data_IF_746398028943
#
_entry.id   IF_746398028943
#
_cell.length_a   1.000
_cell.length_b   1.000
_cell.length_c   1.000
_cell.angle_alpha   90.00
_cell.angle_beta   90.00
_cell.angle_gamma   90.00
#
_symmetry.space_group_name_H-M   'P 1'
#
loop_
_entity.id
_entity.type
_entity.pdbx_description
1 polymer ?
#
# COMPACT_ATOMS: atom_id res chain seq x y z
N UNK A 1 -12.26 -6.00 -28.41
CA UNK A 1 -11.79 -5.18 -26.99
C UNK A 1 -12.99 -3.95 -27.90
N UNK A 2 -13.54 -3.72 -27.04
CA UNK A 2 -14.70 -2.54 -27.13
C UNK A 2 -14.55 -1.07 -26.06
N UNK A 3 -14.32 -0.41 -26.61
CA UNK A 3 -14.01 1.03 -25.64
C UNK A 3 -15.41 2.00 -25.43
N UNK A 4 -15.18 2.05 -23.93
CA UNK A 4 -15.87 2.67 -23.61
C UNK A 4 -16.05 3.91 -22.79
N UNK A 5 -16.88 5.23 -23.09
CA UNK A 5 -16.12 6.59 -22.31
C UNK A 5 -17.14 6.87 -21.54
N UNK A 6 -16.88 6.91 -20.62
CA UNK A 6 -17.83 7.84 -19.68
C UNK A 6 -17.84 9.22 -19.81
N UNK A 7 -19.01 9.59 -19.83
CA UNK A 7 -19.88 10.76 -20.37
C UNK A 7 -20.40 11.31 -18.80
N UNK A 8 -21.49 10.71 -18.10
CA UNK A 8 -21.49 11.29 -16.97
C UNK A 8 -22.92 12.37 -17.25
N UNK A 9 -22.91 12.09 -18.33
CA UNK A 9 -24.33 13.55 -18.76
C UNK A 9 -25.86 13.51 -17.84
N UNK A 10 -26.15 12.20 -17.84
CA UNK A 10 -27.57 12.15 -17.04
C UNK A 10 -27.11 11.92 -15.17
N UNK A 11 -26.21 11.20 -14.73
CA UNK A 11 -26.09 11.39 -13.17
C UNK A 11 -24.82 10.60 -13.25
N UNK A 12 -24.62 9.81 -11.97
CA UNK A 12 -23.62 9.18 -11.17
C UNK A 12 -23.36 7.42 -11.31
N UNK A 13 -24.56 7.21 -12.07
CA UNK A 13 -25.00 5.59 -11.88
C UNK A 13 -23.93 5.31 -13.09
N UNK A 14 -22.72 4.18 -12.91
CA UNK A 14 -22.54 3.05 -13.76
C UNK A 14 -23.05 2.32 -14.66
N UNK A 15 -24.83 2.06 -14.04
CA UNK A 15 -25.86 1.32 -14.87
C UNK A 15 -26.54 1.98 -15.88
N UNK A 16 -26.31 3.55 -15.54
CA UNK A 16 -27.20 4.17 -16.44
C UNK A 16 -26.51 3.98 -18.13
N UNK A 17 -27.01 3.69 -19.03
CA UNK A 17 -26.31 3.22 -20.20
C UNK A 17 -26.49 4.73 -21.00
N UNK A 18 -27.05 5.85 -20.44
CA UNK A 18 -27.05 7.20 -21.25
C UNK A 18 -25.50 7.92 -20.56
N UNK A 19 -25.33 7.61 -19.92
CA UNK A 19 -23.59 7.70 -18.94
C UNK A 19 -22.53 7.26 -20.12
N UNK A 20 -23.00 6.85 -21.03
CA UNK A 20 -21.67 6.11 -21.71
C UNK A 20 -21.76 6.56 -23.22
N UNK A 21 -20.87 7.12 -23.98
CA UNK A 21 -20.20 7.23 -25.38
C UNK A 21 -21.02 6.02 -26.53
N UNK A 22 -21.09 4.69 -25.95
CA UNK A 22 -21.45 3.97 -26.54
C UNK A 22 -22.60 2.58 -25.76
N UNK A 23 -22.63 1.52 -25.64
CA UNK A 23 -23.31 0.74 -24.90
C UNK A 23 -22.44 0.76 -23.45
N UNK A 24 -23.05 0.08 -22.89
CA UNK A 24 -22.55 -0.53 -21.32
C UNK A 24 -21.29 -0.61 -21.30
N UNK A 25 -20.31 -0.97 -20.70
CA UNK A 25 -19.10 -1.41 -20.64
C UNK A 25 -19.76 -2.95 -20.43
N UNK A 26 -18.58 -3.59 -21.03
CA UNK A 26 -19.02 -5.63 -21.37
C UNK A 26 -17.53 -6.18 -20.87
N UNK A 27 -17.78 -7.56 -20.68
CA UNK A 27 -16.11 -7.71 -20.13
C UNK A 27 -15.60 -8.20 -21.35
N UNK A 28 -13.73 -7.71 -21.02
CA UNK A 28 -12.77 -8.30 -21.39
C UNK A 28 -12.57 -6.50 -22.35
N UNK A 29 -13.21 -5.41 -22.21
CA UNK A 29 -13.26 -4.21 -22.65
C UNK A 29 -12.85 -3.36 -21.68
N UNK A 30 -12.12 -1.88 -22.53
CA UNK A 30 -11.78 -0.86 -21.93
C UNK A 30 -12.77 0.11 -21.53
N UNK A 31 -12.13 0.73 -20.07
CA UNK A 31 -13.34 1.51 -19.62
C UNK A 31 -12.30 2.85 -19.62
N UNK A 32 -12.62 4.17 -20.25
CA UNK A 32 -12.13 5.25 -20.00
C UNK A 32 -12.91 6.55 -19.56
N UNK A 33 -12.44 7.50 -18.82
CA UNK A 33 -12.96 8.33 -18.10
C UNK A 33 -11.47 9.95 -18.33
N UNK A 34 -12.23 10.63 -19.41
CA UNK A 34 -11.42 11.19 -20.05
C UNK A 34 -11.83 12.77 -19.49
N UNK A 35 -12.84 12.94 -19.11
CA UNK A 35 -12.78 14.46 -19.03
C UNK A 35 -13.99 14.80 -19.63
N UNK A 36 -14.69 14.56 -20.49
CA UNK A 36 -15.81 14.94 -21.29
C UNK A 36 -16.52 15.44 -20.52
N UNK A 37 -17.20 15.01 -19.70
CA UNK A 37 -18.51 15.19 -18.45
C UNK A 37 -18.76 16.85 -18.74
N UNK A 38 -19.49 17.60 -18.82
CA UNK A 38 -19.94 18.99 -18.31
C UNK A 38 -20.11 19.06 -16.68
N UNK A 39 -20.21 18.18 -16.31
CA UNK A 39 -20.39 18.31 -14.88
C UNK A 39 -19.57 17.11 -13.98
N UNK A 40 -18.75 17.39 -13.28
CA UNK A 40 -18.48 16.79 -12.13
C UNK A 40 -18.92 16.03 -11.03
N UNK A 41 -19.90 14.53 -11.50
CA UNK A 41 -20.41 13.61 -10.91
C UNK A 41 -19.86 12.98 -10.42
N UNK A 42 -19.62 12.33 -8.95
CA UNK A 42 -19.24 11.41 -8.51
C UNK A 42 -19.90 10.25 -8.91
N UNK A 43 -18.92 9.01 -9.52
CA UNK A 43 -19.94 7.55 -10.03
C UNK A 43 -19.45 6.94 -8.56
N UNK A 44 -21.08 6.51 -9.06
CA UNK A 44 -21.74 5.30 -7.74
C UNK A 44 -21.78 4.60 -8.15
N UNK A 45 -22.07 2.73 -7.78
CA UNK A 45 -23.03 2.07 -8.18
C UNK A 45 -21.80 0.88 -9.02
N UNK A 46 -20.58 1.13 -9.49
CA UNK A 46 -19.39 0.26 -9.84
C UNK A 46 -19.28 -0.93 -9.07
N UNK A 47 -19.92 -1.86 -9.89
CA UNK A 47 -19.73 -3.37 -8.92
C UNK A 47 -19.93 -4.46 -10.17
N UNK A 48 -18.51 -5.56 -9.34
CA UNK A 48 -18.16 -6.69 -10.57
C UNK A 48 -18.74 -7.87 -10.43
N UNK A 49 -20.15 -7.88 -10.88
CA UNK A 49 -21.28 -9.01 -11.30
C UNK A 49 -22.07 -9.41 -10.10
N UNK A 50 -23.29 -8.52 -10.39
CA UNK A 50 -24.56 -9.13 -9.02
C UNK A 50 -25.63 -8.65 -9.78
N UNK A 51 -26.70 -8.66 -9.50
CA UNK A 51 -28.09 -8.88 -10.51
C UNK A 51 -28.78 -7.42 -10.31
N UNK A 52 -29.82 -7.31 -10.99
CA UNK A 52 -29.65 -5.90 -11.35
C UNK A 52 -30.77 -5.22 -10.50
N UNK A 53 -30.61 -5.29 -9.14
CA UNK A 53 -31.14 -5.28 -7.96
C UNK A 53 -30.49 -4.10 -7.55
N UNK A 54 -28.96 -3.72 -7.68
CA UNK A 54 -28.18 -3.23 -6.82
C UNK A 54 -27.04 -2.02 -7.60
N UNK A 55 -27.69 -1.55 -8.79
CA UNK A 55 -26.49 -0.33 -9.91
C UNK A 55 -25.32 -1.67 -10.51
N UNK A 56 -25.36 -2.54 -10.35
CA UNK A 56 -24.29 -3.30 -10.93
C UNK A 56 -25.07 -4.43 -12.16
N UNK A 57 -23.91 -4.85 -13.19
CA UNK A 57 -23.86 -5.68 -14.65
C UNK A 57 -24.05 -7.06 -13.77
N UNK A 58 -24.63 -7.74 -14.19
CA UNK A 58 -24.85 -9.24 -13.64
C UNK A 58 -23.57 -10.07 -14.19
N UNK A 59 -22.70 -9.68 -14.81
CA UNK A 59 -21.72 -10.37 -15.31
C UNK A 59 -20.50 -9.63 -15.05
N UNK A 60 -19.82 -10.42 -13.86
CA UNK A 60 -18.65 -9.37 -14.09
C UNK A 60 -17.63 -9.63 -15.07
N UNK A 61 -17.86 -8.12 -15.32
CA UNK A 61 -16.65 -7.75 -16.29
C UNK A 61 -15.25 -7.33 -16.05
N UNK A 62 -14.55 -8.43 -16.06
CA UNK A 62 -13.00 -8.41 -15.69
C UNK A 62 -12.63 -7.52 -17.13
N UNK A 63 -12.28 -6.19 -16.48
CA UNK A 63 -11.67 -5.19 -17.76
C UNK A 63 -10.08 -5.53 -18.33
N UNK A 64 -9.94 -4.99 -19.72
CA UNK A 64 -8.99 -4.90 -19.88
C UNK A 64 -7.99 -3.88 -19.49
N UNK A 65 -8.68 -2.96 -18.95
CA UNK A 65 -8.09 -1.47 -18.54
C UNK A 65 -9.40 -0.42 -18.08
N UNK A 66 -8.89 0.06 -17.00
CA UNK A 66 -9.90 0.69 -16.70
C UNK A 66 -9.41 2.14 -16.12
N UNK A 67 -9.41 3.17 -16.68
CA UNK A 67 -8.19 4.18 -16.90
C UNK A 67 -8.87 6.14 -16.56
N UNK A 68 -8.44 6.41 -15.66
CA UNK A 68 -8.62 7.36 -15.29
C UNK A 68 -7.90 8.52 -16.02
N UNK A 69 -7.64 9.46 -16.84
CA UNK A 69 -7.14 10.34 -17.69
C UNK A 69 -6.39 11.54 -17.02
N UNK A 70 -5.57 12.16 -17.12
CA UNK A 70 -5.04 13.41 -16.42
C UNK A 70 -6.40 14.47 -16.43
N UNK A 71 -7.32 14.71 -17.34
CA UNK A 71 -8.32 15.35 -17.62
C UNK A 71 -9.41 15.25 -16.85
N UNK A 72 -9.63 14.06 -16.27
CA UNK A 72 -10.65 13.78 -15.26
C UNK A 72 -10.23 14.28 -14.16
N UNK A 73 -11.98 14.87 -13.44
CA UNK A 73 -11.00 15.18 -11.94
C UNK A 73 -12.15 14.96 -11.14
N UNK A 74 -13.21 14.02 -11.48
CA UNK A 74 -14.17 13.63 -10.53
C UNK A 74 -14.02 12.91 -9.50
N UNK A 75 -14.46 12.26 -8.61
CA UNK A 75 -14.21 11.14 -7.99
C UNK A 75 -14.77 9.82 -8.48
N UNK A 76 -14.27 9.08 -7.97
CA UNK A 76 -15.04 7.46 -7.68
C UNK A 76 -15.41 6.50 -6.64
N UNK A 77 -16.89 6.56 -6.45
CA UNK A 77 -17.33 5.41 -5.59
C UNK A 77 -17.09 6.44 -4.12
N UNK A 78 -17.19 5.84 -2.98
CA UNK A 78 -16.63 6.12 -1.50
C UNK A 78 -16.19 4.88 -0.97
N UNK A 79 -15.78 5.41 0.65
CA UNK A 79 -15.52 4.47 1.44
C UNK A 79 -16.41 3.50 1.81
N UNK A 80 -18.03 4.00 2.05
CA UNK A 80 -19.17 3.14 2.03
C UNK A 80 -19.19 1.98 1.04
N UNK A 81 -18.96 2.65 -0.35
CA UNK A 81 -19.67 1.79 -1.02
C UNK A 81 -18.28 1.60 -2.13
N UNK A 82 -17.19 1.07 -2.49
CA UNK A 82 -16.13 1.40 -3.00
C UNK A 82 -16.56 0.85 -4.75
N UNK A 83 -15.63 1.25 -5.63
CA UNK A 83 -16.09 0.59 -6.61
C UNK A 83 -15.26 -0.80 -6.44
N UNK A 84 -16.14 -2.14 -6.75
CA UNK A 84 -15.49 -3.18 -6.70
C UNK A 84 -15.20 -3.70 -8.10
N UNK A 85 -14.17 -3.89 -8.83
CA UNK A 85 -13.59 -4.16 -9.89
C UNK A 85 -12.54 -4.94 -9.79
N UNK A 86 -11.83 -6.28 -10.83
CA UNK A 86 -10.92 -6.62 -10.88
C UNK A 86 -10.20 -6.59 -12.62
N UNK A 87 -9.72 -5.43 -13.21
CA UNK A 87 -9.51 -4.82 -14.38
C UNK A 87 -7.96 -5.75 -14.28
N UNK A 88 -7.68 -6.20 -15.75
CA UNK A 88 -5.90 -6.52 -15.89
C UNK A 88 -5.75 -5.12 -15.64
N UNK A 89 -5.63 -3.83 -15.90
CA UNK A 89 -4.76 -3.19 -15.75
C UNK A 89 -5.55 -1.77 -15.36
N UNK A 90 -5.40 -1.15 -14.04
CA UNK A 90 -5.95 -0.22 -13.55
C UNK A 90 -5.17 1.56 -13.53
N UNK A 91 -5.10 2.55 -14.17
CA UNK A 91 -4.55 3.59 -14.37
C UNK A 91 -5.15 4.64 -13.81
N UNK A 92 -4.15 5.30 -12.85
CA UNK A 92 -5.22 6.61 -12.24
C UNK A 92 -3.90 7.97 -12.53
N UNK A 93 -4.70 8.83 -13.73
CA UNK A 93 -3.77 10.28 -13.82
C UNK A 93 -4.68 11.35 -13.66
N UNK A 94 -5.74 10.81 -13.15
CA UNK A 94 -6.95 11.90 -13.04
C UNK A 94 -6.73 12.91 -11.48
N UNK A 95 -7.14 14.09 -11.22
CA UNK A 95 -7.36 15.00 -9.78
C UNK A 95 -7.82 14.17 -8.61
N UNK A 96 -8.81 13.30 -9.28
CA UNK A 96 -10.00 12.61 -7.67
C UNK A 96 -9.33 11.83 -7.02
N UNK A 97 -10.34 11.68 -5.97
CA UNK A 97 -10.88 10.75 -5.09
C UNK A 97 -11.43 9.65 -5.29
N UNK A 98 -10.59 8.56 -5.30
CA UNK A 98 -10.79 6.97 -5.84
C UNK A 98 -10.95 6.11 -4.77
N UNK A 99 -12.23 5.23 -4.68
CA UNK A 99 -12.52 4.67 -3.82
C UNK A 99 -12.56 3.06 -4.34
N UNK A 100 -11.37 2.01 -4.79
CA UNK A 100 -11.10 1.28 -5.61
C UNK A 100 -11.12 -0.53 -4.55
N UNK A 101 -12.30 -1.24 -4.98
CA UNK A 101 -11.70 -2.58 -3.97
C UNK A 101 -11.33 -3.57 -5.14
N UNK A 102 -10.68 -3.93 -5.40
CA UNK A 102 -10.21 -5.45 -6.16
C UNK A 102 -11.43 -6.81 -5.35
N UNK A 103 -11.43 -6.86 -6.43
CA UNK A 103 -12.95 -8.56 -5.85
C UNK A 103 -13.73 -8.32 -7.35
N UNK A 104 -14.80 -8.91 -6.96
CA UNK A 104 -16.00 -9.83 -7.32
C UNK A 104 -17.01 -9.80 -6.86
N UNK A 105 -18.41 -9.28 -6.30
CA UNK A 105 -19.82 -9.34 -6.18
C UNK A 105 -19.90 -10.60 -4.96
N UNK A 106 -19.23 -11.80 -5.71
CA UNK A 106 -19.21 -13.09 -5.14
C UNK A 106 -18.15 -13.12 -4.65
N UNK A 107 -17.54 -13.38 -2.60
CA UNK A 107 -15.95 -13.16 -2.33
C UNK A 107 -15.87 -14.60 -2.25
N UNK A 108 -15.72 -15.47 -3.70
CA UNK A 108 -15.69 -17.02 -3.24
C UNK A 108 -14.74 -17.52 -3.98
N UNK A 109 -13.72 -16.97 -5.04
CA UNK A 109 -12.82 -17.29 -5.22
C UNK A 109 -11.60 -15.91 -5.64
N UNK A 110 -10.66 -16.52 -5.49
CA UNK A 110 -9.37 -15.23 -5.79
C UNK A 110 -9.66 -14.25 -6.67
N UNK A 111 -9.57 -13.48 -6.79
CA UNK A 111 -9.06 -12.44 -8.07
C UNK A 111 -8.07 -11.38 -7.74
N UNK A 112 -7.10 -10.71 -8.70
CA UNK A 112 -6.34 -10.00 -8.55
C UNK A 112 -6.87 -8.53 -9.89
N UNK A 113 -5.46 -7.31 -9.47
CA UNK A 113 -5.12 -6.22 -10.55
C UNK A 113 -4.07 -6.24 -10.87
N UNK A 114 -3.36 -7.02 -11.60
CA UNK A 114 -2.10 -7.46 -11.73
C UNK A 114 -1.29 -6.12 -11.76
N UNK A 115 -1.31 -5.12 -12.49
CA UNK A 115 -0.39 -3.70 -12.78
C UNK A 115 -1.97 -2.43 -12.25
N UNK A 116 -1.33 -2.08 -11.04
CA UNK A 116 -1.99 -0.25 -10.98
C UNK A 116 -1.34 0.64 -10.85
N UNK A 117 -1.07 1.99 -11.68
CA UNK A 117 -0.79 2.79 -12.06
C UNK A 117 -1.30 4.08 -11.27
N UNK A 118 -0.91 4.57 -10.56
CA UNK A 118 -0.97 6.31 -10.09
C UNK A 118 0.20 7.36 -9.99
N UNK A 119 -0.57 8.19 -10.76
CA UNK A 119 0.62 8.99 -11.75
C UNK A 119 0.21 10.53 -11.79
N UNK A 120 -0.67 10.96 -10.49
CA UNK A 120 -0.95 12.34 -10.31
C UNK A 120 -1.10 12.51 -8.98
N UNK A 121 -0.44 13.90 -8.57
CA UNK A 121 -0.16 14.27 -7.50
C UNK A 121 -1.21 14.78 -6.52
N UNK A 122 -2.60 15.26 -7.02
CA UNK A 122 -3.37 15.40 -6.41
C UNK A 122 -4.60 14.66 -6.17
N UNK A 123 -4.33 13.43 -6.86
CA UNK A 123 -4.90 12.33 -6.41
C UNK A 123 -4.83 11.41 -5.19
N UNK A 124 -6.12 11.36 -4.61
CA UNK A 124 -6.17 10.54 -3.63
C UNK A 124 -6.47 9.05 -3.74
N UNK A 125 -6.08 7.94 -3.51
CA UNK A 125 -6.37 7.27 -4.12
C UNK A 125 -6.51 5.63 -2.64
N UNK A 126 -7.45 5.24 -2.61
CA UNK A 126 -7.92 4.29 -1.41
C UNK A 126 -7.94 2.66 -2.02
N UNK A 127 -7.87 1.73 -1.48
CA UNK A 127 -7.40 0.44 -2.32
C UNK A 127 -7.72 -0.47 -0.97
N UNK A 128 -9.05 -1.31 -1.80
CA UNK A 128 -9.34 -2.24 -0.79
C UNK A 128 -9.32 -3.48 -1.31
N UNK A 129 -9.33 -4.46 -0.72
CA UNK A 129 -9.69 -5.69 -1.04
C UNK A 129 -10.85 -6.49 -0.55
N UNK A 130 -11.76 -6.95 -1.78
CA UNK A 130 -13.30 -7.70 -1.03
C UNK A 130 -12.67 -8.73 -0.31
N UNK A 131 -11.94 -9.57 -0.46
CA UNK A 131 -11.83 -10.50 0.36
C UNK A 131 -10.04 -10.53 0.74
N UNK A 132 -9.73 -10.66 2.25
CA UNK A 132 -8.56 -11.02 2.23
C UNK A 132 -8.67 -11.86 3.45
N UNK A 133 -8.56 -13.17 3.76
CA UNK A 133 -8.61 -14.34 4.25
C UNK A 133 -7.98 -15.10 4.38
N UNK A 134 -8.04 -16.38 5.55
CA UNK A 134 -7.76 -17.69 5.27
C UNK A 134 -8.04 -18.51 4.35
N UNK A 135 -9.08 -18.20 3.30
CA UNK A 135 -10.01 -18.71 2.33
C UNK A 135 -10.25 -18.31 1.21
N UNK A 136 -10.07 -16.87 0.63
CA UNK A 136 -9.84 -16.70 -0.48
C UNK A 136 -8.85 -15.21 -0.43
N UNK A 137 -8.81 -14.69 -1.95
CA UNK A 137 -7.69 -13.36 -1.61
C UNK A 137 -7.86 -12.78 -3.13
N UNK A 138 -8.51 -11.30 -2.95
CA UNK A 138 -8.57 -10.63 -3.77
C UNK A 138 -7.09 -9.47 -3.49
N UNK A 139 -6.28 -9.39 -4.48
CA UNK A 139 -4.70 -8.69 -4.82
C UNK A 139 -4.84 -7.48 -5.54
N UNK A 140 -3.95 -6.44 -5.06
CA UNK A 140 -3.05 -5.79 -6.14
C UNK A 140 -1.76 -6.85 -5.97
N UNK A 141 -1.21 -7.00 -7.50
CA UNK A 141 0.06 -7.67 -7.65
C UNK A 141 1.12 -6.68 -7.65
N UNK A 142 0.86 -5.46 -8.73
CA UNK A 142 1.75 -4.30 -8.90
C UNK A 142 1.10 -3.43 -8.95
N UNK A 143 1.84 -2.73 -7.76
CA UNK A 143 0.94 -1.07 -7.24
C UNK A 143 2.13 0.10 -8.04
N UNK A 144 2.26 0.83 -8.25
CA UNK A 144 3.02 2.25 -8.96
C UNK A 144 2.86 3.13 -8.70
N UNK A 145 3.03 4.01 -7.55
CA UNK A 145 2.71 5.28 -6.85
C UNK A 145 3.92 6.28 -7.32
N UNK A 146 3.78 6.91 -8.39
CA UNK A 146 4.39 7.86 -9.50
C UNK A 146 4.21 8.93 -8.76
N UNK A 147 2.69 9.44 -8.60
CA UNK A 147 2.10 10.38 -7.72
C UNK A 147 0.72 10.38 -7.29
N UNK A 148 0.89 11.13 -6.29
CA UNK A 148 -0.68 11.18 -5.29
C UNK A 148 -0.47 10.89 -3.93
N UNK A 149 -1.90 10.61 -3.12
CA UNK A 149 -1.73 10.06 -1.93
C UNK A 149 -2.37 8.44 -2.12
N UNK A 150 -2.13 7.53 -1.51
CA UNK A 150 -2.29 6.36 -1.92
C UNK A 150 -2.74 5.86 -0.02
N UNK A 151 -3.90 5.34 0.50
CA UNK A 151 -4.15 4.24 1.45
C UNK A 151 -4.81 3.26 0.91
N UNK A 152 -4.02 2.14 1.77
CA UNK A 152 -4.24 0.90 1.96
C UNK A 152 -4.51 0.10 3.25
N UNK A 153 -6.00 -0.83 2.61
CA UNK A 153 -6.57 -0.81 4.16
C UNK A 153 -7.41 0.04 4.81
N UNK A 154 -7.31 0.81 4.26
CA UNK A 154 -8.05 2.05 5.08
C UNK A 154 -9.99 2.25 5.17
N UNK A 155 -10.39 0.81 5.84
CA UNK A 155 -12.04 0.93 5.96
C UNK A 155 -12.85 1.09 7.27
N UNK A 156 -13.44 2.29 7.08
CA UNK A 156 -13.86 2.77 8.34
C UNK A 156 -15.14 1.70 8.78
N UNK A 157 -15.63 1.45 7.98
CA UNK A 157 -17.56 0.95 7.96
C UNK A 157 -18.10 -0.18 8.59
N UNK A 158 -17.07 -1.34 7.95
CA UNK A 158 -17.16 -2.66 8.27
C UNK A 158 -16.38 -3.84 7.56
N UNK A 159 -15.83 -4.20 9.22
CA UNK A 159 -15.04 -5.83 9.20
C UNK A 159 -13.76 -5.73 8.05
N UNK A 160 -12.50 -5.87 9.40
CA UNK A 160 -11.42 -6.05 9.05
C UNK A 160 -11.14 -7.63 7.96
N UNK A 161 -11.03 -6.85 6.73
CA UNK A 161 -10.56 -7.52 5.62
C UNK A 161 -9.33 -6.39 5.35
N UNK A 162 -8.01 -6.85 5.57
CA UNK A 162 -6.90 -5.87 5.09
C UNK A 162 -6.98 -5.94 3.81
N UNK A 163 -5.70 -5.38 2.58
CA UNK A 163 -5.39 -4.96 1.85
C UNK A 163 -4.49 -5.43 1.04
N UNK A 164 -4.16 -6.94 0.72
CA UNK A 164 -3.14 -7.46 0.37
C UNK A 164 -2.31 -6.60 -1.50
N UNK A 165 -1.28 -6.17 -1.17
CA UNK A 165 -0.16 -5.57 -2.12
C UNK A 165 0.36 -6.36 -2.56
N UNK A 166 1.04 -7.05 -3.12
CA UNK A 166 2.24 -7.74 -3.00
C UNK A 166 3.73 -6.69 -3.16
N UNK A 167 3.71 -6.52 -4.10
CA UNK A 167 4.29 -5.13 -4.44
C UNK A 167 3.88 -3.67 -4.14
N UNK A 168 4.71 -2.86 -3.65
CA UNK A 168 4.18 -1.75 -3.74
C UNK A 168 5.62 -1.02 -4.30
N UNK A 169 5.77 -0.72 -5.44
CA UNK A 169 6.65 0.23 -6.24
C UNK A 169 6.47 1.87 -5.72
N UNK A 170 7.13 3.02 -4.92
CA UNK A 170 6.88 4.23 -5.26
C UNK A 170 8.06 4.85 -5.61
N UNK A 171 8.06 5.56 -6.57
CA UNK A 171 8.93 6.30 -7.49
C UNK A 171 8.49 7.63 -7.79
N UNK A 172 8.27 8.51 -7.10
CA UNK A 172 7.98 9.99 -7.12
C UNK A 172 8.65 10.76 -8.47
N UNK A 173 7.31 11.10 -9.39
CA UNK A 173 7.84 12.18 -10.31
C UNK A 173 9.12 12.99 -10.08
N UNK A 174 9.52 13.03 -10.78
CA UNK A 174 11.24 14.36 -10.79
C UNK A 174 11.91 14.18 -9.15
N UNK A 175 11.08 12.43 -8.88
CA UNK A 175 12.24 12.21 -8.06
C UNK A 175 11.85 12.78 -6.13
N UNK A 176 10.76 14.11 -6.13
CA UNK A 176 10.45 14.46 -5.35
C UNK A 176 9.78 13.82 -4.31
N UNK A 177 9.88 13.65 -2.79
CA UNK A 177 9.72 13.50 -1.58
C UNK A 177 7.62 13.52 -1.53
N UNK A 178 7.77 15.20 -1.84
CA UNK A 178 6.17 15.79 -1.77
C UNK A 178 5.23 15.33 -2.50
N UNK A 179 5.68 14.53 -3.93
CA UNK A 179 4.66 14.22 -4.71
C UNK A 179 4.09 12.96 -4.48
N UNK A 180 4.53 12.01 -3.16
CA UNK A 180 4.30 10.77 -2.70
C UNK A 180 4.09 10.82 -1.28
N UNK A 181 2.16 10.30 -1.11
CA UNK A 181 2.72 9.97 0.33
C UNK A 181 1.92 8.57 0.54
N UNK A 182 2.04 7.51 1.45
CA UNK A 182 1.82 6.48 1.73
C UNK A 182 1.23 5.86 2.85
N UNK A 183 -0.05 5.43 3.41
CA UNK A 183 -0.38 5.02 4.54
C UNK A 183 -1.03 4.14 4.43
N UNK A 184 -0.35 2.84 5.36
CA UNK A 184 -0.60 1.26 4.90
C UNK A 184 -1.15 1.21 5.96
N UNK A 185 -2.73 0.68 6.58
CA UNK A 185 -3.34 0.44 7.85
C UNK A 185 -2.75 -1.09 7.79
N UNK A 186 -3.08 -1.96 9.49
CA UNK A 186 -3.55 -3.32 9.19
C UNK A 186 -3.53 -4.40 8.50
N UNK A 187 -2.98 -5.82 8.30
CA UNK A 187 -3.70 -6.71 8.16
C UNK A 187 -3.43 -6.48 6.43
N UNK A 188 -2.14 -5.55 5.91
CA UNK A 188 -1.74 -5.77 4.84
C UNK A 188 -0.91 -6.35 3.69
N UNK A 189 -1.15 -7.84 3.73
CA UNK A 189 -0.73 -9.03 3.85
C UNK A 189 -1.24 -10.20 3.06
N UNK A 190 -1.08 -10.95 2.82
CA UNK A 190 -1.68 -12.02 2.10
C UNK A 190 -2.06 -13.40 2.91
N UNK A 191 -3.46 -13.25 3.60
CA UNK A 191 -3.92 -14.00 5.05
C UNK A 191 -3.77 -15.30 3.97
N UNK A 192 -3.88 -15.53 3.43
CA UNK A 192 -4.78 -17.04 2.75
C UNK A 192 -2.93 -17.53 3.05
N UNK A 193 -1.98 -17.17 2.15
CA UNK A 193 -0.22 -17.82 2.28
C UNK A 193 0.12 -17.45 3.40
N UNK A 194 0.09 -16.51 4.28
CA UNK A 194 1.19 -15.58 4.80
C UNK A 194 2.49 -15.25 4.37
N UNK A 195 1.94 -14.53 3.47
CA UNK A 195 2.81 -13.63 2.50
C UNK A 195 3.23 -12.00 2.79
N UNK A 196 4.01 -11.46 3.13
CA UNK A 196 3.79 -10.47 3.56
C UNK A 196 4.26 -9.06 2.43
N UNK A 197 3.90 -8.22 2.87
CA UNK A 197 4.09 -7.82 1.60
C UNK A 197 5.31 -6.62 1.16
N UNK A 198 5.74 -6.33 0.01
CA UNK A 198 6.82 -5.56 -0.59
C UNK A 198 7.06 -4.70 -0.84
N UNK A 199 8.08 -3.80 -0.26
CA UNK A 199 7.86 -1.83 -0.86
C UNK A 199 9.26 -1.82 -1.37
N UNK A 200 9.37 -1.04 -2.48
CA UNK A 200 10.59 -0.67 -2.82
C UNK A 200 10.09 1.04 -3.13
N UNK A 201 11.27 1.71 -2.49
CA UNK A 201 11.00 2.97 -2.43
C UNK A 201 11.89 4.01 -2.79
N UNK A 202 12.00 4.40 -4.29
CA UNK A 202 13.17 5.58 -4.54
C UNK A 202 13.06 6.58 -3.41
N UNK A 203 11.93 7.51 -3.21
CA UNK A 203 11.70 8.46 -2.42
C UNK A 203 9.90 8.45 -2.25
N UNK A 204 10.14 9.76 -1.25
CA UNK A 204 8.47 10.04 -0.76
C UNK A 204 8.42 9.64 0.75
N UNK A 205 7.11 9.91 1.20
CA UNK A 205 7.06 10.07 2.72
C UNK A 205 5.80 8.31 2.33
N UNK A 206 6.07 7.13 4.13
CA UNK A 206 5.15 6.14 3.85
C UNK A 206 5.26 5.93 5.45
N UNK A 207 4.24 5.93 5.89
CA UNK A 207 3.73 5.18 6.68
C UNK A 207 2.95 3.74 6.97
N UNK A 208 3.17 2.73 8.02
CA UNK A 208 3.02 1.89 7.87
C UNK A 208 2.56 0.96 8.93
N UNK A 209 1.87 0.02 9.19
CA UNK A 209 1.49 -0.97 10.25
C UNK A 209 0.79 -2.11 10.12
N UNK A 210 1.96 -2.64 9.38
CA UNK A 210 1.61 -4.12 8.91
C UNK A 210 3.16 -5.34 8.42
N UNK A 211 2.70 -6.47 8.60
CA UNK A 211 4.04 -7.40 8.23
C UNK A 211 4.89 -7.17 6.64
N UNK A 212 6.12 -7.29 6.99
CA UNK A 212 6.81 -6.96 5.66
C UNK A 212 7.76 -7.97 5.53
N UNK A 213 7.77 -8.02 3.94
CA UNK A 213 8.76 -9.00 3.56
C UNK A 213 10.22 -8.03 3.21
N UNK A 214 10.44 -7.50 1.78
CA UNK A 214 11.53 -6.53 1.51
C UNK A 214 10.98 -5.23 1.68
N UNK A 215 11.66 -4.10 2.55
CA UNK A 215 11.90 -2.52 2.21
C UNK A 215 13.19 -2.75 1.84
N UNK A 216 13.32 -2.34 0.57
CA UNK A 216 14.09 -1.74 0.00
C UNK A 216 14.06 0.53 -0.46
N UNK A 217 14.61 0.52 0.81
CA UNK A 217 14.75 2.60 0.64
C UNK A 217 15.88 2.86 -0.03
N UNK A 218 15.74 3.79 -0.58
CA UNK A 218 16.52 4.70 -1.55
C UNK A 218 16.90 6.19 -0.92
N UNK A 219 15.72 6.52 -0.48
CA UNK A 219 15.51 7.81 -0.19
C UNK A 219 14.27 7.93 0.14
N UNK A 220 13.89 9.02 1.69
CA UNK A 220 12.46 9.84 1.62
C UNK A 220 12.52 9.55 3.36
N UNK A 221 11.28 8.94 3.92
CA UNK A 221 10.94 8.49 4.93
C UNK A 221 9.83 8.16 5.29
N UNK A 222 10.13 6.51 6.13
CA UNK A 222 9.46 5.97 6.31
C UNK A 222 9.14 5.39 7.92
N UNK A 223 7.83 5.50 8.01
CA UNK A 223 7.53 4.94 10.08
C UNK A 223 6.79 3.67 9.68
N UNK A 224 7.44 3.03 10.67
CA UNK A 224 6.55 1.62 10.49
C UNK A 224 6.39 0.92 12.24
N UNK A 225 5.53 0.99 12.21
CA UNK A 225 4.74 1.02 13.34
C UNK A 225 3.74 2.09 13.62
N UNK A 226 2.51 1.76 14.55
CA UNK A 226 1.57 3.35 15.53
C UNK A 226 1.30 2.55 16.84
N UNK A 227 1.27 3.30 17.61
CA UNK A 227 0.59 3.39 18.97
C UNK A 227 -0.77 3.20 19.26
N UNK A 228 -1.45 2.76 18.62
CA UNK A 228 -2.83 3.35 18.31
C UNK A 228 -3.89 1.96 17.69
N UNK A 229 -3.17 1.12 16.74
CA UNK A 229 -3.43 -0.05 16.62
C UNK A 229 -3.40 -1.31 17.56
N UNK A 230 -3.38 -2.69 16.70
CA UNK A 230 -3.62 -3.45 17.63
C UNK A 230 -3.19 -4.52 16.66
N UNK A 231 -1.97 -4.54 16.11
CA UNK A 231 -1.29 -5.42 15.08
C UNK A 231 -0.82 -6.47 16.50
N UNK A 232 -0.40 -7.87 15.61
CA UNK A 232 -0.26 -9.18 16.31
C UNK A 232 0.98 -9.66 15.94
N UNK A 233 1.14 -9.28 14.58
CA UNK A 233 2.81 -9.38 13.24
C UNK A 233 3.02 -8.14 12.85
N UNK A 234 4.67 -8.02 13.63
CA UNK A 234 4.67 -6.42 13.22
C UNK A 234 6.49 -6.98 12.14
N UNK A 235 6.58 -7.76 11.84
CA UNK A 235 7.43 -8.79 11.06
C UNK A 235 7.93 -8.14 10.30
N UNK A 236 9.74 -7.82 9.97
CA UNK A 236 10.36 -7.42 8.80
C UNK A 236 11.43 -7.92 8.32
N UNK A 237 11.19 -9.09 6.93
CA UNK A 237 11.99 -10.22 6.53
C UNK A 237 13.29 -9.78 6.21
N UNK A 238 13.46 -8.73 5.28
CA UNK A 238 14.58 -7.61 5.03
C UNK A 238 14.48 -6.34 4.67
N UNK A 239 15.27 -5.61 5.25
CA UNK A 239 15.16 -4.11 5.44
C UNK A 239 16.54 -3.66 4.31
N UNK A 240 17.04 -3.03 3.47
CA UNK A 240 17.74 -2.73 2.66
C UNK A 240 17.43 -0.86 2.79
N UNK A 241 18.08 -0.17 3.99
CA UNK A 241 18.23 0.96 3.72
C UNK A 241 20.07 2.20 2.89
N UNK A 242 19.22 2.57 2.08
CA UNK A 242 20.26 3.02 1.07
C UNK A 242 20.37 4.99 1.66
N UNK A 243 19.19 5.62 2.37
CA UNK A 243 19.30 6.73 2.61
C UNK A 243 18.44 6.96 3.36
N UNK A 244 17.61 8.21 3.85
CA UNK A 244 16.54 8.49 4.42
C UNK A 244 16.80 7.88 5.50
N UNK A 245 15.23 8.51 6.05
CA UNK A 245 15.05 8.01 7.75
C UNK A 245 14.14 7.06 7.61
N UNK A 246 14.17 5.90 8.59
CA UNK A 246 13.05 4.99 8.85
C UNK A 246 13.19 4.56 10.29
N UNK A 247 12.09 5.12 10.83
CA UNK A 247 11.32 5.63 12.12
C UNK A 247 10.82 4.19 12.36
N UNK A 248 11.49 2.74 12.86
CA UNK A 248 11.06 2.33 13.69
C UNK A 248 10.06 2.07 15.06
N UNK A 249 9.19 2.06 15.25
CA UNK A 249 8.72 2.27 16.52
C UNK A 249 7.38 1.82 16.50
N UNK A 250 7.32 0.12 16.84
CA UNK A 250 6.15 -0.59 16.80
C UNK A 250 6.04 -1.01 18.61
N UNK A 251 4.95 -0.52 18.50
CA UNK A 251 4.25 -0.28 20.34
C UNK A 251 3.71 -1.34 20.98
N UNK A 252 2.56 -2.16 19.87
CA UNK A 252 1.35 -3.07 19.96
C UNK A 252 1.71 -4.22 19.77
N UNK A 253 3.15 -4.75 19.05
CA UNK A 253 3.24 -6.02 18.95
C UNK A 253 4.72 -5.98 19.15
N UNK A 254 5.34 -7.44 19.50
CA UNK A 254 7.32 -7.70 19.38
C UNK A 254 7.47 -7.18 17.71
N UNK A 255 8.35 -6.86 17.02
CA UNK A 255 9.01 -6.75 16.03
C UNK A 255 10.29 -7.20 15.70
N UNK A 256 10.18 -8.36 15.02
CA UNK A 256 11.57 -8.74 14.15
C UNK A 256 12.15 -8.07 12.96
N UNK A 257 13.06 -7.67 12.74
CA UNK A 257 13.78 -7.49 12.30
C UNK A 257 15.10 -8.32 11.36
N UNK A 258 14.10 -9.40 10.42
CA UNK A 258 15.17 -10.34 10.42
C UNK A 258 16.84 -10.65 9.74
N UNK A 259 16.95 -9.60 8.99
CA UNK A 259 18.23 -9.03 8.55
C UNK A 259 17.84 -7.72 7.81
N UNK A 260 19.07 -6.74 8.02
CA UNK A 260 19.14 -5.12 7.90
C UNK A 260 20.40 -5.46 7.17
N UNK A 261 20.37 -4.59 6.06
CA UNK A 261 21.72 -4.02 5.31
C UNK A 261 21.64 -2.54 5.27
N UNK A 262 22.19 -1.78 6.17
CA UNK A 262 22.54 -0.37 6.18
C UNK A 262 23.29 0.34 5.95
N UNK A 263 22.84 0.84 3.98
CA UNK A 263 24.36 0.96 3.43
C UNK A 263 24.43 2.22 3.54
N UNK A 264 23.40 3.40 4.16
CA UNK A 264 23.31 5.03 4.40
C UNK A 264 21.69 5.06 5.07
N UNK A 265 21.54 6.63 5.09
CA UNK A 265 20.52 7.23 6.22
C UNK A 265 20.20 6.66 7.58
N UNK A 266 19.37 6.69 8.27
CA UNK A 266 19.12 6.54 10.01
C UNK A 266 18.13 5.84 9.87
N UNK A 267 18.58 4.32 10.42
CA UNK A 267 17.47 3.86 11.08
C UNK A 267 17.51 3.79 12.69
N UNK A 268 16.18 4.64 12.97
CA UNK A 268 15.84 5.08 14.23
C UNK A 268 14.90 4.05 14.98
N UNK A 269 15.16 3.52 15.82
CA UNK A 269 14.64 2.56 16.81
C UNK A 269 13.94 3.29 18.25
N UNK A 270 14.46 4.56 18.38
CA UNK A 270 15.12 5.28 19.21
C UNK A 270 13.42 6.14 20.48
N UNK A 271 12.34 6.07 19.70
CA UNK A 271 11.04 6.68 19.54
C UNK A 271 10.07 5.75 20.87
N UNK A 272 10.06 4.51 20.28
CA UNK A 272 8.86 4.23 21.45
C UNK A 272 9.69 3.14 22.70
N UNK A 273 9.01 3.59 23.80
CA UNK A 273 9.82 2.66 25.54
C UNK A 273 8.66 1.50 25.31
N UNK A 274 9.32 0.41 24.20
CA UNK A 274 8.06 -0.77 24.22
C UNK A 274 8.82 -2.00 25.10
N UNK A 275 8.58 -1.78 26.61
CA UNK A 275 9.41 -2.62 27.48
C UNK A 275 8.42 -3.93 27.57
N UNK A 276 7.07 -4.30 27.08
CA UNK A 276 6.79 -5.30 27.18
C UNK A 276 6.80 -6.22 25.88
N UNK A 277 7.04 -5.10 25.28
CA UNK A 277 7.43 -5.80 23.55
C UNK A 277 8.54 -6.01 22.47
N UNK A 278 9.66 -6.40 23.08
CA UNK A 278 11.41 -6.12 22.60
C UNK A 278 10.90 -6.12 21.14
N UNK A 279 11.93 -5.17 20.73
CA UNK A 279 12.18 -5.11 19.07
C UNK A 279 13.82 -5.63 19.16
N UNK A 280 13.86 -6.57 17.73
CA UNK A 280 14.34 -7.39 17.55
C UNK A 280 15.41 -7.19 16.23
N UNK A 281 16.36 -6.90 16.10
CA UNK A 281 17.15 -7.16 14.84
C UNK A 281 18.45 -9.03 14.82
N UNK A 282 17.89 -9.66 14.14
CA UNK A 282 18.81 -11.04 14.12
C UNK A 282 20.33 -10.57 13.15
N UNK A 283 20.19 -10.25 11.97
CA UNK A 283 21.39 -9.91 11.72
C UNK A 283 21.20 -8.64 11.17
N UNK A 284 22.50 -7.58 11.71
CA UNK A 284 22.62 -6.25 10.61
C UNK A 284 24.05 -5.81 10.36
N UNK A 285 23.95 -5.29 8.60
CA UNK A 285 25.21 -5.12 7.98
C UNK A 285 25.51 -3.23 8.21
N UNK A 286 26.04 -2.75 9.04
CA UNK A 286 25.91 -1.02 9.29
C UNK A 286 27.34 -1.29 8.70
N UNK A 287 27.12 -0.46 7.36
CA UNK A 287 28.08 0.34 6.75
C UNK A 287 28.57 1.54 7.09
N UNK A 288 29.50 2.70 6.29
CA UNK A 288 29.87 3.68 6.83
C UNK A 288 28.94 4.50 5.74
N UNK A 289 28.44 5.53 6.76
CA UNK A 289 27.70 6.45 5.94
C UNK A 289 26.41 6.32 6.56
N UNK A 290 25.89 5.59 7.33
CA UNK A 290 24.21 4.67 7.84
C UNK A 290 24.58 5.38 9.29
N UNK A 291 23.22 5.42 9.56
CA UNK A 291 23.15 5.46 11.55
C UNK A 291 21.69 4.56 11.67
N UNK A 292 22.57 3.92 12.80
CA UNK A 292 21.76 3.02 13.50
C UNK A 292 21.24 3.42 15.28
N UNK A 293 20.41 4.02 15.21
CA UNK A 293 20.14 4.52 16.93
C UNK A 293 19.08 4.24 17.10
N UNK A 294 19.60 3.73 18.42
CA UNK A 294 18.50 2.34 19.37
C UNK A 294 18.67 3.20 20.88
N UNK A 295 18.58 4.01 21.11
CA UNK A 295 19.01 5.01 22.06
C UNK A 295 17.41 5.26 22.87
N UNK A 296 16.74 3.96 22.91
CA UNK A 296 15.18 3.51 23.32
C UNK A 296 15.23 3.62 24.99
N UNK A 297 15.74 4.57 25.24
CA UNK A 297 14.90 6.04 26.37
C UNK A 297 14.48 3.98 27.72
N UNK A 298 15.18 3.38 27.63
CA UNK A 298 15.28 1.92 28.84
C UNK A 298 14.31 0.67 27.89
N UNK A 299 13.64 0.84 26.53
CA UNK A 299 13.06 -0.03 26.30
C UNK A 299 14.26 -1.00 25.77
N UNK A 300 13.71 -2.79 25.82
CA UNK A 300 14.58 -3.49 25.45
C UNK A 300 14.86 -2.97 23.89
N UNK A 301 16.03 -3.61 23.46
CA UNK A 301 16.32 -4.00 22.21
C UNK A 301 17.42 -4.90 21.84
N UNK A 302 16.67 -5.94 21.18
CA UNK A 302 17.96 -6.88 21.15
C UNK A 302 18.58 -7.16 19.51
N UNK A 303 19.77 -7.21 19.12
CA UNK A 303 20.67 -7.58 18.69
C UNK A 303 21.47 -8.69 18.31
N UNK A 304 21.50 -9.66 17.84
CA UNK A 304 22.04 -10.93 17.64
C UNK A 304 23.25 -10.86 16.90
N UNK A 305 22.97 -10.48 15.83
CA UNK A 305 24.54 -10.56 14.98
C UNK A 305 24.57 -8.81 14.49
N UNK A 306 25.82 -8.11 14.70
CA UNK A 306 26.41 -7.08 14.00
C UNK A 306 27.59 -6.91 13.74
N UNK A 307 27.10 -7.01 12.04
CA UNK A 307 28.74 -6.69 11.71
C UNK A 307 28.99 -5.39 11.34
N UNK A 308 29.82 -4.56 11.71
CA UNK A 308 30.25 -3.17 11.93
C UNK A 308 31.34 -3.14 10.45
N UNK A 309 30.65 -2.35 9.31
CA UNK A 309 32.12 -1.94 8.19
C UNK A 309 32.39 -0.55 8.26
N UNK A 310 31.98 0.50 9.27
CA UNK A 310 32.17 1.82 9.19
C UNK A 310 30.91 2.86 9.69
N UNK A 311 29.84 2.44 9.86
CA UNK A 311 28.96 3.00 9.90
C UNK A 311 28.03 3.76 11.65
N UNK A 312 27.77 4.31 12.14
CA UNK A 312 27.34 4.90 13.27
C UNK A 312 26.08 3.87 14.20
N UNK A 313 26.85 3.94 15.66
CA UNK A 313 25.89 2.81 16.28
C UNK A 313 25.30 4.29 17.60
N UNK A 314 24.38 4.18 17.68
CA UNK A 314 23.89 4.86 18.88
C UNK A 314 23.15 4.21 19.81
N UNK A 315 23.46 4.21 21.27
CA UNK A 315 22.65 2.84 22.10
C UNK A 315 22.54 3.75 23.31
N UNK A 316 21.45 3.45 23.96
CA UNK A 316 21.68 3.78 25.38
C UNK A 316 22.28 3.00 26.45
N UNK A 317 22.14 3.24 27.80
CA UNK A 317 23.16 3.03 28.93
C UNK A 317 22.33 1.43 29.50
N UNK A 318 21.24 0.71 28.96
CA UNK A 318 20.54 -0.24 29.10
C UNK A 318 20.82 -1.27 27.79
N UNK A 319 21.16 -0.77 26.71
CA UNK A 319 20.80 -1.96 25.24
C UNK A 319 21.66 -3.18 25.50
N UNK A 320 21.37 -3.97 25.18
CA UNK A 320 21.86 -5.35 25.12
C UNK A 320 22.33 -5.74 23.87
N UNK A 321 23.79 -5.39 23.67
CA UNK A 321 24.46 -5.57 21.97
C UNK A 321 25.31 -7.06 22.25
N UNK A 322 24.82 -8.16 20.73
CA UNK A 322 25.77 -8.72 20.87
C UNK A 322 26.57 -9.10 19.78
N UNK A 323 27.48 -8.53 19.99
CA UNK A 323 28.44 -8.10 18.41
C UNK A 323 29.34 -9.65 18.22
N UNK A 324 28.80 -9.78 17.12
CA UNK A 324 29.79 -11.01 16.40
C UNK A 324 30.66 -10.62 15.47
N UNK A 325 32.20 -10.83 15.98
CA UNK A 325 33.21 -10.27 15.44
C UNK A 325 33.92 -11.62 14.22
N UNK A 326 33.48 -11.51 12.73
CA UNK A 326 33.95 -12.43 12.28
C UNK A 326 35.44 -11.19 11.35
N UNK A 327 36.38 -11.55 12.02
CA UNK A 327 37.76 -11.12 11.56
C UNK A 327 38.36 -12.24 10.38
N UNK A 328 38.43 -11.99 9.04
CA UNK A 328 39.44 -12.46 8.37
C UNK A 328 40.79 -12.73 8.89
#
# INVERSE_FOLDING_TARGET
MAVHYWDGSTDGDWATAANWTAALPVADGEVIFDGRQVAVIPVTGMTDGGSVSDSGHANAATLDLLHFKSTYTGGIASAALPCITSPDKLVIEGSGTYHISCGKTSQVTDTSIPITIINNKDAIVYLYSNSNSATNLSEFTDVYLLAGTLYIAWNTVELDVGCYVKNLYIAPTNNSPGNTTVDIDKDCFDELNDVPTNIFMQNGTVTCDTQLGTVNMYAGTFTYGDSASAETVLDITRLNLHSGIFTWQPNEAAATITTAYLFGGTLDGSGTTNAGNGKVITTCYLFSGATLDMANNRGDITLTNLYRIGGDLTIDKNAKVAVTYNQP
#
